data_IF_201136739392
#
_entry.id   IF_201136739392
#
_cell.length_a   1.000
_cell.length_b   1.000
_cell.length_c   1.000
_cell.angle_alpha   90.00
_cell.angle_beta   90.00
_cell.angle_gamma   90.00
#
_symmetry.space_group_name_H-M   'P 1'
#
loop_
_entity.id
_entity.type
_entity.pdbx_description
1 polymer ?
#
# COMPACT_ATOMS: atom_id res chain seq x y z
N UNK A 1 -6.73 -11.23 13.60
CA UNK A 1 -5.55 -12.08 14.19
C UNK A 1 -5.73 -11.20 15.57
N UNK A 2 -6.36 -11.48 16.26
CA UNK A 2 -7.40 -10.56 16.94
C UNK A 2 -6.84 -10.94 18.88
N UNK A 3 -5.81 -9.94 19.03
CA UNK A 3 -5.22 -10.45 20.36
C UNK A 3 -4.83 -9.18 20.93
N UNK A 4 -6.33 -8.30 21.11
CA UNK A 4 -6.14 -7.02 21.96
C UNK A 4 -7.19 -7.46 23.26
N UNK A 5 -6.76 -7.31 24.13
CA UNK A 5 -7.37 -7.52 25.35
C UNK A 5 -8.13 -6.34 25.72
N UNK A 6 -8.27 -5.50 24.98
CA UNK A 6 -8.61 -4.00 25.28
C UNK A 6 -10.47 -3.77 24.92
N UNK A 7 -11.28 -3.74 26.36
CA UNK A 7 -12.68 -3.85 26.18
C UNK A 7 -12.70 -2.20 25.20
N UNK A 8 -14.11 -2.11 24.62
CA UNK A 8 -14.75 -0.70 23.87
C UNK A 8 -14.74 0.01 24.43
N UNK A 9 -14.58 1.25 24.90
CA UNK A 9 -14.68 2.47 26.04
C UNK A 9 -16.33 2.78 25.94
N UNK A 10 -17.26 2.80 26.91
CA UNK A 10 -18.63 3.49 26.72
C UNK A 10 -18.50 4.22 28.05
N UNK A 11 -19.24 5.47 28.23
CA UNK A 11 -19.19 6.66 29.04
C UNK A 11 -19.10 7.93 28.08
N UNK A 12 -18.47 9.04 29.08
CA UNK A 12 -18.64 10.05 28.66
C UNK A 12 -17.03 11.03 28.19
N UNK A 13 -16.52 11.36 27.28
CA UNK A 13 -15.27 11.92 26.89
C UNK A 13 -15.54 13.28 27.59
N UNK A 14 -14.90 13.53 28.39
CA UNK A 14 -14.89 15.20 28.98
C UNK A 14 -13.79 16.03 28.22
N UNK A 15 -14.62 17.32 27.60
CA UNK A 15 -13.27 17.78 26.78
C UNK A 15 -13.41 19.59 27.15
N UNK A 16 -12.38 19.60 26.90
CA UNK A 16 -11.03 21.22 27.32
C UNK A 16 -10.79 22.24 25.91
N UNK A 17 -11.49 22.63 25.16
CA UNK A 17 -10.90 23.76 24.36
C UNK A 17 -10.41 22.43 23.38
N UNK A 18 -11.05 20.97 23.03
CA UNK A 18 -10.80 20.53 22.17
C UNK A 18 -9.75 18.83 22.56
N UNK A 19 -9.38 19.57 24.15
CA UNK A 19 -8.67 18.14 24.49
C UNK A 19 -9.41 17.66 25.69
N UNK A 20 -8.70 16.31 25.58
CA UNK A 20 -9.40 15.24 26.68
C UNK A 20 -8.68 15.25 28.08
N UNK A 21 -9.75 16.00 29.05
CA UNK A 21 -9.92 16.77 30.68
C UNK A 21 -9.81 14.85 31.29
N UNK A 22 -10.43 13.92 30.98
CA UNK A 22 -10.69 12.73 31.76
C UNK A 22 -9.57 11.42 30.73
N UNK A 23 -8.79 11.51 30.52
CA UNK A 23 -7.63 10.80 29.26
C UNK A 23 -7.55 9.97 30.18
N UNK A 24 -7.19 9.60 31.38
CA UNK A 24 -7.00 8.58 32.18
C UNK A 24 -7.80 7.46 31.99
N UNK A 25 -9.21 7.66 32.31
CA UNK A 25 -10.48 6.77 31.84
C UNK A 25 -10.29 5.74 30.58
N UNK A 26 -9.44 6.01 29.69
CA UNK A 26 -9.50 5.55 28.25
C UNK A 26 -7.85 5.87 27.37
N UNK A 27 -7.90 4.94 26.49
CA UNK A 27 -6.86 5.13 25.43
C UNK A 27 -7.15 4.87 24.28
N UNK A 28 -6.81 5.55 23.73
CA UNK A 28 -7.69 6.20 22.06
C UNK A 28 -6.24 5.21 21.35
N UNK A 29 -7.02 4.43 20.30
CA UNK A 29 -5.68 3.12 19.42
C UNK A 29 -5.91 3.88 18.22
N UNK A 30 -5.68 3.88 17.08
CA UNK A 30 -5.42 4.11 16.10
C UNK A 30 -4.70 3.25 14.83
N UNK A 31 -4.83 2.57 14.08
CA UNK A 31 -4.65 1.84 13.18
C UNK A 31 -2.76 1.37 14.06
N UNK A 32 -3.35 0.82 15.27
CA UNK A 32 -2.00 0.17 15.97
C UNK A 32 -1.19 0.85 16.92
N UNK A 33 -1.26 2.09 16.96
CA UNK A 33 -0.75 2.82 17.31
C UNK A 33 -1.41 3.68 18.74
N UNK A 34 -0.92 4.26 19.44
CA UNK A 34 -1.39 5.13 20.03
C UNK A 34 -1.67 6.24 20.41
N UNK A 35 -2.86 7.21 20.10
CA UNK A 35 -3.22 8.25 19.86
C UNK A 35 -2.77 9.44 20.99
N UNK A 36 -1.57 10.26 20.21
CA UNK A 36 -0.69 11.48 20.96
C UNK A 36 -1.79 12.85 20.29
N UNK A 37 -1.59 14.07 21.34
CA UNK A 37 -1.98 15.03 20.64
C UNK A 37 -2.68 14.91 19.98
N UNK A 38 -4.38 14.43 20.94
CA UNK A 38 -5.41 14.15 20.37
C UNK A 38 -6.38 15.42 20.26
N UNK A 39 -7.03 15.90 19.05
CA UNK A 39 -7.87 17.05 19.33
C UNK A 39 -9.18 17.02 18.92
N UNK A 40 -10.64 17.30 19.24
CA UNK A 40 -11.65 17.27 18.95
C UNK A 40 -12.40 18.54 18.31
N UNK A 41 -12.77 18.60 17.29
CA UNK A 41 -13.16 19.42 16.31
C UNK A 41 -15.11 19.54 15.92
N UNK A 42 -15.49 20.43 15.95
CA UNK A 42 -16.67 20.16 15.64
C UNK A 42 -17.12 21.49 14.35
N UNK A 43 -17.18 21.19 13.25
CA UNK A 43 -17.46 22.11 12.39
C UNK A 43 -16.20 23.51 12.18
N UNK A 44 -15.12 22.71 12.65
CA UNK A 44 -13.67 23.31 12.51
C UNK A 44 -13.67 24.16 14.00
N UNK A 45 -14.31 24.04 15.13
CA UNK A 45 -14.35 24.91 16.30
C UNK A 45 -13.61 23.46 17.07
N UNK A 46 -13.15 24.14 18.39
CA UNK A 46 -12.58 23.26 19.44
C UNK A 46 -13.88 22.97 20.40
N UNK A 47 -14.14 21.86 20.74
CA UNK A 47 -15.41 22.00 21.49
C UNK A 47 -15.16 21.55 22.44
N UNK A 48 -15.92 22.36 23.89
CA UNK A 48 -15.69 22.44 25.34
C UNK A 48 -17.03 21.34 25.82
N UNK A 49 -17.13 20.34 26.51
CA UNK A 49 -18.10 19.88 26.52
C UNK A 49 -17.83 18.08 26.84
N UNK A 50 -19.21 17.57 27.22
CA UNK A 50 -19.16 16.31 27.38
C UNK A 50 -19.79 15.52 26.34
N UNK A 51 -19.19 14.34 25.81
CA UNK A 51 -19.59 13.79 24.63
C UNK A 51 -19.97 12.18 24.85
N UNK A 52 -21.08 12.01 24.60
CA UNK A 52 -21.06 10.28 24.79
C UNK A 52 -20.56 9.39 23.79
N UNK A 53 -19.88 8.42 24.69
CA UNK A 53 -19.29 7.42 23.88
C UNK A 53 -20.24 6.05 23.90
N UNK A 54 -20.68 5.27 22.78
CA UNK A 54 -21.06 3.57 23.06
C UNK A 54 -19.99 2.63 22.05
N UNK A 55 -19.55 2.02 22.66
CA UNK A 55 -18.91 0.51 22.19
C UNK A 55 -17.83 1.68 21.37
N UNK A 56 -17.09 2.19 21.90
CA UNK A 56 -15.59 3.18 21.19
C UNK A 56 -15.88 3.79 20.10
N UNK A 57 -17.17 4.53 19.41
CA UNK A 57 -17.98 5.25 19.00
C UNK A 57 -18.49 6.27 19.84
N UNK A 58 -17.81 7.46 18.93
CA UNK A 58 -18.64 8.99 18.56
C UNK A 58 -20.40 8.84 18.65
N UNK A 59 -21.17 8.80 19.11
CA UNK A 59 -22.60 9.40 19.09
C UNK A 59 -22.99 10.15 17.95
N UNK A 60 -22.10 11.37 17.77
CA UNK A 60 -21.95 12.29 16.70
C UNK A 60 -20.77 12.15 15.97
N UNK A 61 -21.20 11.89 14.72
CA UNK A 61 -20.09 11.49 13.42
C UNK A 61 -19.77 12.79 12.90
N UNK A 62 -20.38 13.89 13.35
CA UNK A 62 -19.66 15.28 12.78
C UNK A 62 -18.68 15.85 13.56
N UNK A 63 -18.16 15.17 14.82
CA UNK A 63 -16.99 14.87 15.28
C UNK A 63 -15.58 15.11 14.72
N UNK A 64 -14.89 15.71 14.25
CA UNK A 64 -13.46 15.66 13.56
C UNK A 64 -12.46 15.13 14.51
N UNK A 65 -12.22 13.95 15.02
CA UNK A 65 -10.99 13.42 15.76
C UNK A 65 -9.61 13.87 14.76
N UNK A 66 -8.55 14.64 15.18
CA UNK A 66 -7.25 14.82 14.68
C UNK A 66 -6.41 14.50 15.94
N UNK A 67 -5.39 13.88 15.42
CA UNK A 67 -4.05 13.86 16.16
C UNK A 67 -2.55 13.29 15.51
N UNK A 68 -1.40 13.55 16.15
CA UNK A 68 -0.08 12.66 15.68
C UNK A 68 -0.33 11.69 14.82
N UNK A 69 -0.86 10.25 15.62
CA UNK A 69 -0.67 9.22 15.78
C UNK A 69 -2.16 8.66 14.68
N UNK A 70 -2.98 9.61 14.33
CA UNK A 70 -4.09 9.55 13.41
C UNK A 70 -3.61 9.51 12.17
N UNK A 71 -2.37 9.79 11.67
CA UNK A 71 -1.50 9.76 10.94
C UNK A 71 -2.06 8.33 9.91
N UNK A 72 -1.68 8.15 9.06
CA UNK A 72 -1.34 6.85 8.38
C UNK A 72 -1.11 6.85 6.67
N UNK A 73 0.24 5.82 6.47
CA UNK A 73 0.38 6.07 4.85
C UNK A 73 1.09 7.42 4.45
N UNK A 74 0.58 7.86 3.37
CA UNK A 74 1.30 8.69 2.65
C UNK A 74 1.38 10.17 3.61
N UNK A 75 0.49 10.95 4.07
CA UNK A 75 0.10 11.90 4.89
C UNK A 75 1.83 11.56 6.31
N UNK A 76 1.96 10.74 6.87
CA UNK A 76 2.79 10.11 7.57
C UNK A 76 3.77 10.65 6.97
N UNK A 77 4.51 9.79 6.11
CA UNK A 77 5.86 10.01 5.56
C UNK A 77 5.77 11.65 5.00
N UNK A 78 4.72 12.01 4.61
CA UNK A 78 5.24 13.76 4.09
C UNK A 78 4.98 14.01 5.54
N UNK A 79 4.52 14.08 6.49
CA UNK A 79 4.91 15.40 7.32
C UNK A 79 6.43 15.17 8.02
N UNK A 80 6.83 13.66 8.13
CA UNK A 80 8.09 13.08 8.73
C UNK A 80 9.21 13.79 7.86
N UNK A 81 8.79 13.99 6.48
CA UNK A 81 9.82 14.28 5.56
C UNK A 81 9.79 16.36 5.59
N UNK A 82 8.76 16.95 5.85
CA UNK A 82 9.13 18.22 6.02
C UNK A 82 9.15 17.91 7.63
N UNK A 83 9.27 17.84 8.36
CA UNK A 83 10.32 17.41 9.49
C UNK A 83 12.27 17.53 9.47
N UNK A 84 12.06 17.26 8.31
CA UNK A 84 13.69 16.89 7.78
C UNK A 84 14.40 17.89 7.20
N UNK A 85 15.71 18.03 6.74
CA UNK A 85 16.08 18.72 6.22
C UNK A 85 16.08 19.58 5.05
N UNK A 86 14.90 19.20 4.82
CA UNK A 86 14.01 19.57 3.13
C UNK A 86 12.52 20.55 3.67
N UNK A 87 12.66 21.00 4.83
CA UNK A 87 11.58 21.51 5.61
C UNK A 87 10.42 21.42 4.52
N UNK A 88 9.27 22.81 4.65
CA UNK A 88 8.47 22.50 3.70
C UNK A 88 8.97 22.12 2.40
N UNK A 89 9.82 22.34 1.71
CA UNK A 89 9.72 21.62 0.77
C UNK A 89 9.83 19.81 0.44
N UNK A 90 9.71 19.11 1.50
CA UNK A 90 10.04 18.23 1.41
C UNK A 90 8.47 17.08 1.01
N UNK A 91 7.43 17.27 1.63
CA UNK A 91 6.21 17.42 0.70
C UNK A 91 5.93 17.56 -0.64
N UNK A 92 6.46 18.16 -0.97
CA UNK A 92 6.48 18.45 -3.12
C UNK A 92 7.66 17.12 -3.84
N UNK A 93 8.79 17.03 -3.03
CA UNK A 93 9.86 16.08 -3.37
C UNK A 93 9.29 14.28 -3.47
N UNK A 94 8.23 14.46 -1.99
CA UNK A 94 7.40 12.64 -1.84
C UNK A 94 6.33 12.82 -3.02
N UNK A 95 5.52 14.16 -2.86
CA UNK A 95 4.46 13.85 -4.01
C UNK A 95 4.85 13.77 -5.25
N UNK A 96 5.60 14.15 -5.80
CA UNK A 96 6.44 13.97 -7.47
C UNK A 96 6.91 12.81 -7.24
N UNK A 97 7.74 12.58 -6.12
CA UNK A 97 8.50 10.94 -6.39
C UNK A 97 7.80 9.92 -6.08
N UNK A 98 6.66 9.66 -5.44
CA UNK A 98 5.48 8.94 -5.51
C UNK A 98 4.53 8.71 -6.88
N UNK A 99 4.28 9.93 -7.49
CA UNK A 99 3.59 10.38 -8.58
C UNK A 99 4.74 9.42 -9.84
N UNK A 100 5.97 9.77 -9.94
CA UNK A 100 6.56 8.81 -10.94
C UNK A 100 6.66 7.62 -10.60
N UNK A 101 6.55 7.17 -9.44
CA UNK A 101 7.06 5.54 -8.85
C UNK A 101 5.86 5.40 -9.39
N UNK A 102 4.21 5.22 -8.83
CA UNK A 102 3.24 4.91 -9.64
C UNK A 102 3.35 4.69 -10.76
N UNK A 103 3.49 6.12 -11.96
CA UNK A 103 3.64 5.74 -13.42
C UNK A 103 4.30 4.95 -13.67
N UNK A 104 5.95 4.92 -13.40
CA UNK A 104 6.44 3.35 -13.32
C UNK A 104 6.03 2.11 -13.45
N UNK A 105 5.55 1.77 -12.11
CA UNK A 105 4.62 1.08 -11.98
C UNK A 105 3.44 0.63 -13.16
N UNK A 106 2.79 1.19 -13.04
CA UNK A 106 2.08 1.52 -14.03
C UNK A 106 2.12 1.06 -15.75
N UNK A 107 3.37 1.38 -16.01
CA UNK A 107 3.62 1.23 -17.33
C UNK A 107 4.25 -0.42 -17.60
N UNK A 108 5.08 -0.89 -16.32
CA UNK A 108 5.48 -2.01 -16.54
C UNK A 108 4.58 -3.11 -16.04
N UNK A 109 3.39 -3.07 -15.04
CA UNK A 109 1.97 -3.24 -14.84
C UNK A 109 1.25 -3.84 -16.87
N UNK A 110 1.14 -2.17 -17.10
CA UNK A 110 0.81 -2.79 -19.13
C UNK A 110 1.47 -3.31 -19.56
N UNK A 111 2.85 -3.15 -19.73
CA UNK A 111 3.99 -4.71 -20.63
C UNK A 111 3.62 -5.80 -20.41
N UNK A 112 3.65 -6.46 -18.82
CA UNK A 112 3.34 -7.62 -18.16
C UNK A 112 2.02 -8.12 -19.14
N UNK A 113 1.17 -7.29 -18.82
CA UNK A 113 -0.14 -7.36 -19.56
C UNK A 113 -0.49 -7.73 -20.93
N UNK A 114 -0.11 -6.61 -21.67
CA UNK A 114 0.80 -7.03 -22.83
C UNK A 114 0.84 -8.37 -23.41
N UNK A 115 2.21 -8.95 -23.08
CA UNK A 115 2.58 -9.92 -22.57
C UNK A 115 1.41 -11.09 -23.08
N UNK A 116 0.95 -11.08 -21.56
CA UNK A 116 -0.17 -12.54 -21.22
C UNK A 116 -0.97 -12.21 -22.17
N UNK A 117 -1.45 -11.09 -22.53
CA UNK A 117 -2.38 -11.07 -23.91
C UNK A 117 -2.45 -11.66 -25.18
N UNK A 118 -0.82 -11.18 -25.30
CA UNK A 118 -0.17 -11.85 -26.39
C UNK A 118 -0.02 -13.33 -26.58
N UNK A 119 -0.05 -13.99 -25.46
CA UNK A 119 0.20 -15.34 -24.81
C UNK A 119 -1.07 -16.16 -25.42
N UNK A 120 -1.86 -15.36 -25.14
CA UNK A 120 -2.91 -16.18 -24.42
C UNK A 120 -4.66 -16.25 -26.37
N UNK A 121 -4.27 -14.38 -26.15
CA UNK A 121 -5.03 -14.36 -27.68
C UNK A 121 -3.98 -13.94 -28.30
N UNK A 122 -3.19 -13.78 -28.15
CA UNK A 122 -2.44 -13.34 -30.04
C UNK A 122 -2.17 -12.10 -30.14
N UNK A 123 -1.58 -11.35 -30.91
CA UNK A 123 -0.88 -9.69 -31.05
C UNK A 123 -2.25 -8.74 -30.50
N UNK A 124 -3.23 -9.28 -31.64
CA UNK A 124 -4.25 -8.46 -31.89
C UNK A 124 -5.06 -7.67 -30.49
N UNK A 125 -4.96 -8.63 -29.60
CA UNK A 125 -5.74 -8.40 -28.38
C UNK A 125 -5.14 -7.14 -27.42
N UNK A 126 -3.56 -6.84 -27.91
CA UNK A 126 -3.00 -5.89 -26.85
C UNK A 126 -3.98 -4.79 -26.77
N UNK A 127 -4.02 -4.30 -28.03
CA UNK A 127 -4.82 -2.90 -28.65
C UNK A 127 -6.26 -2.38 -27.69
N UNK A 128 -6.92 -4.02 -27.47
CA UNK A 128 -8.08 -3.80 -26.95
C UNK A 128 -8.23 -4.03 -25.02
N UNK A 129 -6.24 -4.54 -24.70
CA UNK A 129 -5.95 -4.74 -23.33
C UNK A 129 -6.12 -2.96 -22.72
N UNK A 130 -4.93 -2.56 -23.41
CA UNK A 130 -4.56 -1.24 -23.08
C UNK A 130 -5.67 -0.24 -22.50
N UNK A 131 -6.76 -0.35 -23.92
CA UNK A 131 -8.08 0.82 -23.75
C UNK A 131 -8.60 0.30 -22.41
N UNK A 132 -8.87 -1.01 -21.84
CA UNK A 132 -9.49 -1.42 -20.46
C UNK A 132 -8.39 -1.14 -19.47
N UNK A 133 -7.29 -1.79 -19.56
CA UNK A 133 -6.32 -1.25 -18.42
C UNK A 133 -6.43 0.40 -18.30
N UNK A 134 -6.24 1.20 -19.12
CA UNK A 134 -6.54 2.48 -19.01
C UNK A 134 -7.87 2.71 -18.50
N UNK A 135 -9.14 2.55 -18.62
CA UNK A 135 -10.51 2.48 -18.31
C UNK A 135 -10.00 1.84 -16.80
N UNK A 136 -9.45 1.20 -16.76
CA UNK A 136 -9.46 0.48 -14.69
C UNK A 136 -8.96 1.54 -13.98
N UNK A 137 -8.01 2.49 -14.50
CA UNK A 137 -7.51 3.38 -13.81
C UNK A 137 -8.80 4.84 -13.47
N UNK A 138 -9.70 4.79 -14.55
CA UNK A 138 -10.41 5.79 -13.82
C UNK A 138 -11.78 5.31 -13.05
N UNK A 139 -11.77 3.69 -13.60
CA UNK A 139 -12.89 3.01 -12.33
C UNK A 139 -12.25 2.90 -10.76
N UNK A 140 -11.22 2.75 -10.60
CA UNK A 140 -10.21 2.54 -9.81
C UNK A 140 -10.43 3.95 -8.64
N UNK A 141 -10.19 5.02 -9.50
CA UNK A 141 -10.45 6.06 -8.52
C UNK A 141 -11.81 6.58 -8.07
N UNK A 142 -13.15 6.07 -8.30
CA UNK A 142 -14.62 5.51 -7.65
C UNK A 142 -14.38 4.58 -6.98
N UNK A 143 -13.80 3.65 -7.28
CA UNK A 143 -14.27 2.15 -6.52
C UNK A 143 -13.22 2.46 -4.56
N UNK A 144 -14.18 1.68 -4.04
CA UNK A 144 -13.49 1.44 -2.40
C UNK A 144 -12.16 0.99 -2.82
N UNK A 145 -11.39 1.08 -1.50
CA UNK A 145 -9.71 1.01 -1.77
C UNK A 145 -9.75 -0.20 -1.01
N UNK A 146 -10.79 -1.09 -0.10
CA UNK A 146 -10.91 -2.11 0.24
C UNK A 146 -11.44 -3.64 -0.59
N UNK A 147 -12.04 -2.80 -1.57
CA UNK A 147 -12.88 -3.63 -2.27
C UNK A 147 -11.14 -4.06 -3.64
N UNK A 148 -10.53 -2.94 -3.91
CA UNK A 148 -9.57 -3.01 -4.96
C UNK A 148 -7.90 -3.80 -4.37
N UNK A 149 -7.93 -3.41 -3.34
CA UNK A 149 -6.84 -4.37 -2.46
C UNK A 149 -7.39 -5.69 -2.48
N UNK A 150 -8.73 -5.88 -1.45
CA UNK A 150 -8.90 -7.68 -1.92
C UNK A 150 -8.82 -7.83 -3.25
N UNK A 151 -9.26 -7.45 -4.19
CA UNK A 151 -9.61 -8.08 -5.76
C UNK A 151 -8.00 -8.58 -6.02
N UNK A 152 -6.75 -7.38 -5.57
CA UNK A 152 -5.50 -7.69 -5.80
C UNK A 152 -5.01 -8.94 -5.05
N UNK A 153 -5.23 -8.91 -4.07
CA UNK A 153 -4.60 -9.83 -3.41
C UNK A 153 -4.93 -11.21 -3.89
N UNK A 154 -6.39 -11.96 -4.35
CA UNK A 154 -6.76 -12.60 -4.84
C UNK A 154 -6.12 -13.14 -6.07
N UNK A 155 -5.92 -12.20 -6.76
CA UNK A 155 -5.00 -12.25 -8.14
C UNK A 155 -3.89 -12.67 -8.25
N UNK A 156 -3.24 -11.94 -7.06
CA UNK A 156 -1.64 -12.30 -7.02
C UNK A 156 -1.58 -13.86 -6.58
N UNK A 157 -2.38 -13.89 -5.43
CA UNK A 157 -2.35 -15.72 -5.01
C UNK A 157 -2.82 -16.39 -6.43
N UNK A 158 -3.58 -16.32 -6.64
CA UNK A 158 -3.97 -16.80 -7.84
C UNK A 158 -2.67 -17.27 -9.02
N UNK A 159 -2.08 -16.20 -9.50
CA UNK A 159 -0.81 -16.22 -10.42
C UNK A 159 0.15 -16.81 -10.03
N UNK A 160 0.36 -16.52 -8.76
CA UNK A 160 1.46 -16.86 -7.59
C UNK A 160 2.08 -18.42 -7.63
N UNK A 161 0.77 -18.75 -7.50
CA UNK A 161 0.45 -20.51 -6.96
C UNK A 161 1.13 -21.61 -8.36
N UNK A 162 -0.02 -21.32 -9.39
CA UNK A 162 0.71 -22.07 -10.59
C UNK A 162 1.94 -21.61 -10.96
N UNK A 163 2.81 -20.18 -10.92
CA UNK A 163 4.01 -20.03 -11.02
C UNK A 163 4.92 -20.91 -10.37
N UNK A 164 4.82 -20.74 -9.15
CA UNK A 164 5.54 -21.28 -7.84
C UNK A 164 5.57 -22.64 -7.68
N UNK A 165 4.61 -23.50 -8.50
CA UNK A 165 4.22 -24.97 -8.58
C UNK A 165 5.57 -25.26 -10.22
N UNK A 166 5.17 -24.04 -10.92
CA UNK A 166 6.17 -24.36 -12.00
C UNK A 166 7.64 -24.28 -11.58
N UNK A 167 8.37 -23.83 -11.28
CA UNK A 167 9.41 -23.56 -11.01
C UNK A 167 10.27 -24.79 -9.52
N UNK A 168 9.06 -25.37 -9.08
CA UNK A 168 9.54 -26.43 -7.91
C UNK A 168 9.60 -27.68 -8.88
N UNK A 169 8.79 -27.62 -10.50
CA UNK A 169 9.24 -28.69 -11.10
C UNK A 169 10.43 -28.33 -11.87
N UNK A 170 10.15 -27.20 -12.06
CA UNK A 170 12.03 -27.21 -13.00
C UNK A 170 13.01 -26.94 -12.43
N UNK A 171 13.18 -27.25 -11.13
CA UNK A 171 14.50 -26.83 -10.09
C UNK A 171 15.61 -27.40 -10.97
N UNK A 172 15.19 -28.94 -11.70
CA UNK A 172 16.44 -29.73 -11.68
C UNK A 172 16.97 -29.53 -13.39
N UNK A 173 16.48 -28.68 -14.03
CA UNK A 173 16.66 -28.24 -15.10
C UNK A 173 17.58 -26.83 -14.97
N UNK A 174 16.99 -26.09 -14.36
CA UNK A 174 17.10 -24.60 -13.58
C UNK A 174 18.76 -24.63 -13.38
N UNK A 175 18.82 -25.66 -12.44
CA UNK A 175 20.36 -26.19 -11.77
C UNK A 175 21.36 -26.35 -12.73
N UNK A 176 20.95 -27.11 -14.17
CA UNK A 176 21.63 -27.94 -15.19
C UNK A 176 21.79 -26.67 -16.24
N UNK A 177 21.48 -25.77 -16.06
CA UNK A 177 21.25 -24.75 -17.48
C UNK A 177 21.97 -23.72 -16.68
N UNK A 178 22.00 -23.39 -15.53
CA UNK A 178 23.16 -22.74 -14.68
C UNK A 178 24.24 -23.31 -14.69
N UNK A 179 24.39 -24.44 -14.33
CA UNK A 179 26.00 -25.59 -14.32
C UNK A 179 26.59 -25.90 -15.86
N UNK A 180 25.50 -25.49 -16.97
CA UNK A 180 25.77 -25.32 -18.42
C UNK A 180 26.45 -23.68 -18.49
N UNK A 181 25.86 -23.00 -17.87
CA UNK A 181 26.09 -21.19 -18.30
C UNK A 181 27.74 -21.28 -17.73
N UNK A 182 27.82 -21.24 -16.15
CA UNK A 182 29.02 -20.99 -15.53
C UNK A 182 30.22 -22.04 -16.11
N UNK A 183 29.82 -23.41 -16.89
CA UNK A 183 30.86 -23.62 -17.64
C UNK A 183 31.57 -23.18 -18.80
N UNK A 184 30.49 -22.26 -19.52
CA UNK A 184 30.76 -21.50 -20.68
C UNK A 184 31.29 -20.06 -20.42
N UNK A 185 30.90 -19.25 -19.01
CA UNK A 185 31.50 -18.33 -18.43
C UNK A 185 32.94 -18.41 -17.61
N UNK A 186 32.73 -19.60 -17.13
CA UNK A 186 34.44 -19.36 -16.08
C UNK A 186 35.83 -20.14 -17.08
N UNK A 187 35.21 -20.66 -18.00
CA UNK A 187 36.11 -20.94 -19.06
C UNK A 187 36.37 -20.56 -19.87
N UNK A 188 37.40 -18.89 -19.94
CA UNK A 188 37.35 -18.58 -21.26
C UNK A 188 38.62 -19.89 -22.23
N UNK A 189 37.75 -20.78 -22.62
CA UNK A 189 38.04 -21.19 -23.90
C UNK A 189 38.31 -20.42 -25.28
N UNK A 190 39.28 -19.94 -25.36
CA UNK A 190 39.73 -19.18 -26.83
C UNK A 190 40.60 -20.59 -27.05
N UNK A 191 39.95 -21.28 -27.48
CA UNK A 191 40.24 -22.48 -27.68
C UNK A 191 39.91 -22.44 -29.35
N UNK A 192 41.57 -21.99 -30.19
CA UNK A 192 41.50 -21.98 -31.55
C UNK A 192 40.55 -23.12 -32.45
N UNK A 193 39.98 -23.05 -33.26
CA UNK A 193 39.37 -23.94 -34.17
C UNK A 193 40.55 -23.96 -35.53
N UNK A 194 41.00 -25.05 -35.21
CA UNK A 194 42.30 -25.21 -36.39
C UNK A 194 40.80 -25.35 -37.63
N UNK A 195 41.76 -24.65 -38.68
CA UNK A 195 41.72 -25.01 -40.05
C UNK A 195 41.82 -26.45 -40.07
N UNK A 196 40.91 -27.36 -40.72
CA UNK A 196 41.07 -28.24 -41.50
C UNK A 196 41.87 -27.98 -43.08
#
# INVERSE_FOLDING_TARGET
GDESSAASYTGEIELELGEVANAADFTLIHARSFAEEVRYTLDGELITGSIPVDDGQLEDASIVVTGKSLLHSVPLTTRAYTRGIFGEYGQYIVSIGLMLFAFSTAIAWSYYGDRAMTYLFGPKSVLPYRIVYVLGFFYAALADTTIVWNISLITIVLMTVPNLVGILFMHREMKQTVDDYWRKTEHGDHGIQGSK
#
